data_IF_281019844174
#
_entry.id   IF_281019844174
#
_cell.length_a   1.000
_cell.length_b   1.000
_cell.length_c   1.000
_cell.angle_alpha   90.00
_cell.angle_beta   90.00
_cell.angle_gamma   90.00
#
_symmetry.space_group_name_H-M   'P 1'
#
loop_
_entity.id
_entity.type
_entity.pdbx_description
1 polymer ?
#
# COMPACT_ATOMS: atom_id res chain seq x y z
N UNK A 1 -20.05 -11.96 10.48
CA UNK A 1 -18.81 -12.51 9.92
C UNK A 1 -18.33 -13.48 8.66
N UNK A 2 -18.41 -12.44 7.02
CA UNK A 2 -18.53 -13.02 6.08
C UNK A 2 -17.23 -13.86 5.71
N UNK A 3 -16.72 -14.93 5.61
CA UNK A 3 -16.10 -15.48 5.05
C UNK A 3 -15.69 -15.69 3.59
N UNK A 4 -14.51 -14.39 3.53
CA UNK A 4 -14.01 -14.36 2.09
C UNK A 4 -12.94 -14.93 1.57
N UNK A 5 -12.80 -15.51 0.29
CA UNK A 5 -11.71 -15.66 -0.09
C UNK A 5 -10.65 -14.91 -1.10
N UNK A 6 -9.63 -14.48 -1.69
CA UNK A 6 -9.26 -13.85 -2.50
C UNK A 6 -8.04 -14.52 -3.00
N UNK A 7 -7.74 -14.12 -4.31
CA UNK A 7 -6.64 -14.59 -5.52
C UNK A 7 -5.47 -13.86 -5.82
N UNK A 8 -4.51 -13.43 -4.86
CA UNK A 8 -3.43 -12.62 -5.36
C UNK A 8 -2.65 -13.17 -6.68
N UNK A 9 -2.60 -12.51 -7.92
CA UNK A 9 -2.01 -12.90 -8.57
C UNK A 9 -0.38 -12.02 -8.92
N UNK A 10 1.11 -12.73 -9.07
CA UNK A 10 2.01 -12.63 -9.20
C UNK A 10 2.76 -12.75 -10.97
N UNK A 11 3.51 -11.88 -10.94
CA UNK A 11 4.51 -12.22 -12.09
C UNK A 11 5.34 -13.27 -11.90
N UNK A 12 6.41 -13.88 -12.50
CA UNK A 12 7.25 -14.44 -12.62
C UNK A 12 8.63 -14.40 -11.73
N UNK A 13 8.87 -12.78 -11.61
CA UNK A 13 9.61 -12.53 -10.32
C UNK A 13 8.77 -11.94 -9.35
N UNK A 14 7.43 -12.51 -9.20
CA UNK A 14 7.03 -13.07 -7.81
C UNK A 14 6.97 -11.04 -7.36
N UNK A 15 6.55 -10.31 -8.32
CA UNK A 15 5.88 -8.94 -8.36
C UNK A 15 4.37 -9.37 -8.25
N UNK A 16 3.62 -8.44 -7.52
CA UNK A 16 2.01 -8.49 -7.49
C UNK A 16 1.55 -7.72 -8.65
N UNK A 17 0.89 -8.27 -9.23
CA UNK A 17 0.42 -7.82 -10.61
C UNK A 17 -1.08 -7.36 -9.83
N UNK A 18 -1.92 -7.95 -9.22
CA UNK A 18 -3.41 -7.98 -8.78
C UNK A 18 -3.83 -8.82 -7.70
N UNK A 19 -5.56 -8.77 -7.74
CA UNK A 19 -6.62 -9.72 -6.79
C UNK A 19 -7.52 -9.78 -7.24
N UNK A 20 -8.05 -10.55 -7.44
CA UNK A 20 -9.68 -11.34 -7.51
C UNK A 20 -10.47 -11.51 -6.42
N UNK A 21 -11.14 -10.81 -5.52
CA UNK A 21 -11.95 -11.29 -4.77
C UNK A 21 -13.01 -11.91 -4.65
N UNK A 22 -13.63 -13.17 -4.36
CA UNK A 22 -14.58 -14.44 -3.92
C UNK A 22 -15.92 -13.52 -4.38
N UNK A 23 -16.48 -12.19 -4.14
CA UNK A 23 -17.26 -11.17 -4.90
C UNK A 23 -17.10 -10.25 -6.19
N UNK A 24 -16.09 -10.99 -6.79
CA UNK A 24 -15.81 -10.76 -8.10
C UNK A 24 -15.00 -9.22 -7.89
N UNK A 25 -14.67 -8.67 -7.27
CA UNK A 25 -14.05 -6.98 -7.05
C UNK A 25 -12.59 -8.05 -7.22
N UNK A 26 -12.32 -6.38 -8.09
CA UNK A 26 -10.86 -7.14 -8.94
C UNK A 26 -10.06 -5.72 -8.95
N UNK A 27 -8.78 -5.78 -8.73
CA UNK A 27 -7.57 -5.24 -8.57
C UNK A 27 -6.81 -5.36 -9.46
N UNK A 28 -5.87 -4.11 -9.59
CA UNK A 28 -4.58 -4.15 -10.69
C UNK A 28 -3.86 -3.78 -10.48
N UNK A 29 -2.56 -3.70 -10.23
CA UNK A 29 -1.76 -2.98 -10.84
C UNK A 29 -1.58 -1.93 -12.00
N UNK A 30 -1.64 -0.36 -12.63
CA UNK A 30 -1.20 0.06 -13.00
C UNK A 30 0.62 -0.38 -14.37
N UNK A 31 0.94 -0.33 -13.27
CA UNK A 31 2.26 -0.38 -13.85
C UNK A 31 2.75 -1.59 -12.84
N UNK A 32 3.91 -2.44 -13.49
CA UNK A 32 4.72 -3.11 -12.04
C UNK A 32 5.55 -2.19 -11.23
N UNK A 33 5.63 -2.47 -10.20
CA UNK A 33 5.62 -1.94 -9.23
C UNK A 33 7.16 -1.25 -8.95
N UNK A 34 7.17 -0.50 -8.52
CA UNK A 34 8.61 0.24 -8.84
C UNK A 34 9.32 0.48 -7.35
N UNK A 35 9.79 -0.69 -7.21
CA UNK A 35 10.54 -1.09 -5.81
C UNK A 35 11.90 -1.24 -5.89
N UNK A 36 12.65 0.15 -4.93
CA UNK A 36 13.75 0.35 -4.94
C UNK A 36 14.79 -0.61 -4.37
N UNK A 37 15.88 -1.22 -5.10
CA UNK A 37 16.10 -2.70 -4.21
C UNK A 37 17.92 -1.49 -3.62
N UNK A 38 17.57 -0.47 -3.33
CA UNK A 38 18.07 0.93 -2.43
C UNK A 38 17.99 1.79 -2.21
N UNK A 39 17.84 2.01 -0.79
CA UNK A 39 17.41 3.49 -0.44
C UNK A 39 18.61 4.18 0.20
N UNK A 40 18.09 5.22 0.43
CA UNK A 40 19.14 6.29 1.81
C UNK A 40 17.96 7.28 2.46
N UNK A 41 18.43 7.82 3.53
CA UNK A 41 17.84 8.58 4.33
C UNK A 41 17.57 9.77 3.19
N UNK A 42 16.19 10.63 3.24
CA UNK A 42 16.11 11.40 2.54
C UNK A 42 15.26 10.92 1.05
N UNK A 43 14.89 9.55 0.63
CA UNK A 43 14.86 9.05 -0.36
C UNK A 43 13.25 8.99 -0.11
N UNK A 44 12.41 9.60 -1.64
CA UNK A 44 11.46 9.22 -1.66
C UNK A 44 10.66 8.98 -2.86
N UNK A 45 9.29 8.02 -2.79
CA UNK A 45 8.83 7.80 -4.18
C UNK A 45 7.86 7.52 -4.21
N UNK A 46 7.43 7.22 -5.82
CA UNK A 46 5.68 6.15 -5.72
C UNK A 46 6.44 4.97 -6.07
N UNK A 47 5.66 4.22 -5.24
CA UNK A 47 6.46 2.85 -5.49
C UNK A 47 5.16 1.95 -6.71
N UNK A 48 3.82 2.55 -6.58
CA UNK A 48 3.02 2.05 -7.76
C UNK A 48 1.40 2.80 -7.50
N UNK A 49 0.82 2.31 -8.54
CA UNK A 49 -0.70 2.57 -8.12
C UNK A 49 -1.57 1.48 -8.53
N UNK A 50 -2.58 1.20 -7.71
CA UNK A 50 -3.38 0.44 -7.65
C UNK A 50 -5.04 0.82 -7.94
N UNK A 51 -5.73 0.53 -9.29
CA UNK A 51 -6.73 0.58 -9.43
C UNK A 51 -7.41 -0.31 -9.14
N UNK A 52 -8.80 -0.10 -8.72
CA UNK A 52 -10.02 -1.44 -7.96
C UNK A 52 -11.45 -0.99 -9.50
N UNK A 53 -12.12 -2.11 -9.59
CA UNK A 53 -13.07 -2.67 -10.32
C UNK A 53 -13.86 -3.31 -9.48
N UNK A 54 -15.51 -2.94 -10.21
CA UNK A 54 -16.00 -4.14 -8.98
C UNK A 54 -16.41 -5.28 -9.80
N UNK A 55 -15.25 -5.94 -11.42
CA UNK A 55 -15.45 -7.06 -11.58
C UNK A 55 -14.26 -7.25 -12.73
N UNK A 56 -13.39 -8.34 -13.24
CA UNK A 56 -12.70 -8.86 -13.73
C UNK A 56 -13.08 -7.61 -15.49
N UNK A 57 -14.52 -7.82 -15.90
CA UNK A 57 -14.26 -6.72 -16.98
C UNK A 57 -13.54 -5.82 -17.20
N UNK A 58 -12.91 -5.09 -16.22
CA UNK A 58 -12.61 -3.39 -15.52
C UNK A 58 -13.18 -2.11 -16.40
N UNK A 59 -14.76 -2.67 -16.78
CA UNK A 59 -15.94 -1.92 -17.44
C UNK A 59 -15.98 -0.59 -16.69
N UNK A 60 -16.32 -0.88 -15.03
CA UNK A 60 -16.31 0.05 -13.99
C UNK A 60 -15.45 0.05 -12.84
N UNK A 61 -14.56 1.11 -13.02
CA UNK A 61 -13.69 1.45 -11.51
C UNK A 61 -14.13 1.80 -10.38
N UNK A 62 -13.80 1.10 -9.38
CA UNK A 62 -14.39 1.21 -7.60
C UNK A 62 -13.01 2.09 -7.04
N UNK A 63 -12.66 2.70 -8.08
CA UNK A 63 -11.42 3.92 -7.01
C UNK A 63 -10.29 3.64 -7.06
N UNK A 64 -9.11 3.72 -6.35
CA UNK A 64 -8.05 3.62 -6.27
C UNK A 64 -7.06 3.34 -5.62
N UNK A 65 -5.83 2.83 -5.30
CA UNK A 65 -5.13 3.20 -3.86
C UNK A 65 -3.23 3.82 -4.76
N UNK A 66 -2.60 4.69 -4.41
CA UNK A 66 -1.14 4.71 -4.72
C UNK A 66 -0.40 4.69 -3.31
N UNK A 67 0.20 4.02 -3.55
CA UNK A 67 2.10 3.60 -3.06
C UNK A 67 2.76 4.51 -3.09
N UNK A 68 3.36 4.99 -1.72
CA UNK A 68 4.70 5.78 -1.58
C UNK A 68 5.69 5.23 -0.83
N UNK A 69 6.64 5.98 -0.92
CA UNK A 69 7.50 5.61 0.44
C UNK A 69 7.85 7.07 0.81
N UNK A 70 9.00 7.07 1.94
CA UNK A 70 9.38 7.77 2.48
C UNK A 70 10.42 8.03 3.45
N UNK A 71 11.73 7.59 3.71
CA UNK A 71 12.93 6.98 4.50
C UNK A 71 13.19 8.14 5.40
N UNK A 72 13.22 7.94 6.16
CA UNK A 72 13.97 8.97 7.28
C UNK A 72 14.92 8.53 8.03
N UNK A 73 15.96 9.66 8.59
CA UNK A 73 16.76 8.96 10.03
C UNK A 73 15.72 8.72 10.82
N UNK A 74 16.78 7.32 11.36
CA UNK A 74 16.90 6.71 12.91
C UNK A 74 17.80 6.56 13.60
N UNK A 75 18.49 5.91 13.57
CA UNK A 75 20.14 5.52 14.19
C UNK A 75 21.18 5.87 13.22
N UNK A 76 22.86 5.39 13.64
CA UNK A 76 24.12 5.64 12.87
C UNK A 76 23.63 4.40 11.67
N UNK A 77 23.11 3.55 12.47
CA UNK A 77 22.85 1.63 11.41
C UNK A 77 21.64 1.74 11.11
N UNK A 78 20.84 2.51 11.19
CA UNK A 78 19.25 2.62 10.76
C UNK A 78 18.80 3.40 10.27
N UNK A 79 17.12 2.96 9.53
CA UNK A 79 16.80 4.09 9.31
C UNK A 79 15.08 3.86 9.47
N UNK A 80 13.70 4.82 9.24
CA UNK A 80 12.70 4.31 9.05
C UNK A 80 12.12 4.90 7.64
N UNK A 81 11.80 3.35 7.56
CA UNK A 81 10.79 3.20 5.96
C UNK A 81 8.87 3.80 6.32
N UNK A 82 8.72 4.25 5.77
CA UNK A 82 7.29 4.73 5.84
C UNK A 82 6.86 4.42 4.33
N UNK A 83 6.02 3.66 4.17
CA UNK A 83 5.27 3.15 3.41
C UNK A 83 3.65 3.77 3.59
N UNK A 84 3.42 4.37 2.43
CA UNK A 84 2.30 5.44 2.49
C UNK A 84 1.38 5.04 1.51
N UNK A 85 -0.10 4.56 1.65
CA UNK A 85 -0.84 4.14 1.44
C UNK A 85 -2.01 5.08 1.36
N UNK A 86 -2.84 6.05 0.13
CA UNK A 86 -3.76 6.88 0.20
C UNK A 86 -4.80 6.14 -0.81
N UNK A 87 -6.14 5.47 -0.69
CA UNK A 87 -6.69 5.20 -0.98
C UNK A 87 -8.25 6.30 -1.19
N UNK A 88 -8.82 6.14 -2.60
CA UNK A 88 -9.61 7.13 -2.75
C UNK A 88 -11.00 6.32 -3.86
N UNK A 89 -12.48 6.82 -3.76
CA UNK A 89 -13.18 6.37 -4.32
C UNK A 89 -13.52 7.15 -5.78
N UNK A 90 -14.02 6.15 -6.63
CA UNK A 90 -14.13 6.32 -8.12
C UNK A 90 -14.49 8.31 -8.42
N UNK A 91 -15.01 8.89 -7.48
CA UNK A 91 -14.89 10.39 -7.74
C UNK A 91 -13.15 11.01 -7.10
N UNK A 92 -12.13 10.21 -7.11
CA UNK A 92 -10.92 10.91 -6.38
C UNK A 92 -11.49 11.78 -5.30
N UNK A 93 -12.11 10.96 -3.98
CA UNK A 93 -12.39 11.73 -2.64
C UNK A 93 -11.70 11.11 -2.21
N UNK A 94 -10.68 11.02 -0.90
CA UNK A 94 -9.87 10.98 -0.45
C UNK A 94 -10.44 9.89 0.64
N UNK A 95 -10.10 8.50 0.59
CA UNK A 95 -10.63 7.56 1.90
C UNK A 95 -10.23 7.17 3.24
N UNK A 96 -8.89 7.21 3.23
CA UNK A 96 -7.98 7.35 4.30
C UNK A 96 -6.61 7.32 3.70
N UNK A 97 -5.77 7.38 4.73
CA UNK A 97 -4.24 7.16 4.44
C UNK A 97 -3.73 6.45 5.55
N UNK A 98 -3.08 4.61 4.63
CA UNK A 98 -2.51 4.79 5.55
C UNK A 98 -1.15 5.07 5.80
N UNK A 99 -0.29 4.99 7.08
CA UNK A 99 0.92 4.72 7.11
C UNK A 99 1.57 3.52 8.03
N UNK A 100 2.31 2.73 7.28
CA UNK A 100 3.38 1.26 7.71
C UNK A 100 4.74 1.87 7.64
N UNK A 101 4.94 1.81 9.20
CA UNK A 101 5.99 2.15 9.67
C UNK A 101 7.04 0.68 9.95
N UNK A 102 8.13 0.68 9.59
CA UNK A 102 9.09 -0.05 9.65
C UNK A 102 10.64 0.25 9.82
N UNK A 103 11.79 0.05 11.03
CA UNK A 103 12.49 0.05 10.89
C UNK A 103 13.32 -0.34 10.25
N UNK A 104 14.79 -0.26 9.38
CA UNK A 104 15.73 -1.02 8.25
C UNK A 104 16.50 -0.94 8.63
N UNK A 105 17.68 -2.17 8.83
CA UNK A 105 18.90 -2.25 8.86
C UNK A 105 19.53 -1.75 7.56
N UNK A 106 21.39 -2.03 7.87
CA UNK A 106 21.96 -1.93 6.91
C UNK A 106 21.93 -3.36 5.65
N UNK A 107 21.27 -4.39 6.69
CA UNK A 107 21.58 -5.73 6.19
C UNK A 107 20.26 -5.55 5.23
N UNK A 108 19.19 -4.72 5.14
CA UNK A 108 17.65 -5.28 4.65
C UNK A 108 16.47 -5.73 5.72
N UNK A 109 17.06 -5.71 6.72
CA UNK A 109 16.29 -6.31 7.86
C UNK A 109 14.83 -5.29 8.44
N UNK A 110 14.03 -5.69 7.80
CA UNK A 110 12.83 -4.39 8.47
C UNK A 110 12.06 -5.40 9.51
N UNK A 111 12.09 -4.36 10.78
CA UNK A 111 10.89 -4.50 12.08
C UNK A 111 9.60 -3.87 12.12
N UNK A 112 8.45 -4.41 11.94
CA UNK A 112 7.58 -3.62 12.14
C UNK A 112 7.50 -2.71 13.36
N UNK A 113 7.18 -1.05 13.36
CA UNK A 113 7.17 -0.44 14.32
C UNK A 113 5.87 -0.12 14.51
N UNK A 114 4.66 0.33 13.76
CA UNK A 114 3.01 0.89 13.38
C UNK A 114 2.81 0.68 12.18
N UNK A 115 1.36 0.81 12.45
CA UNK A 115 0.74 0.92 11.12
C UNK A 115 -0.38 1.92 11.91
N UNK A 116 -0.48 3.31 11.26
CA UNK A 116 -1.22 3.99 11.46
C UNK A 116 -2.39 4.49 10.15
N UNK A 117 -3.80 4.03 10.41
CA UNK A 117 -4.88 4.36 9.58
C UNK A 117 -5.54 5.91 10.27
N UNK A 118 -5.42 6.62 9.08
CA UNK A 118 -6.36 7.74 9.40
C UNK A 118 -7.67 7.95 7.83
N UNK A 119 -8.42 7.49 8.17
CA UNK A 119 -10.18 7.49 7.95
C UNK A 119 -10.01 9.12 7.84
N UNK A 120 -10.32 9.43 6.24
CA UNK A 120 -11.33 10.85 5.50
C UNK A 120 -12.51 10.95 5.08
N UNK A 121 -13.00 12.16 5.20
CA UNK A 121 -14.63 12.46 4.90
C UNK A 121 -15.62 11.80 5.22
N UNK A 122 -15.50 10.82 5.46
CA UNK A 122 -16.78 9.79 6.03
C UNK A 122 -16.77 9.39 7.39
N UNK A 123 -15.40 9.25 7.96
CA UNK A 123 -15.32 9.21 8.98
C UNK A 123 -13.53 10.05 9.61
N UNK A 124 -13.77 10.33 10.84
CA UNK A 124 -12.51 10.89 11.49
C UNK A 124 -11.80 9.72 12.58
N UNK A 125 -12.56 8.67 12.33
CA UNK A 125 -11.58 6.89 13.18
C UNK A 125 -10.44 7.51 12.54
N UNK A 126 -9.32 7.31 13.90
CA UNK A 126 -8.01 7.09 13.35
C UNK A 126 -7.31 5.99 14.18
N UNK A 127 -7.23 4.81 13.51
CA UNK A 127 -6.66 3.27 14.51
C UNK A 127 -5.12 3.54 14.13
N UNK A 128 -4.26 3.23 15.50
CA UNK A 128 -2.86 2.96 15.49
C UNK A 128 -2.56 1.32 16.25
N UNK A 129 -1.93 0.46 15.60
CA UNK A 129 -1.42 -0.76 15.80
C UNK A 129 0.10 -0.37 16.06
N UNK A 130 0.13 -0.89 17.28
CA UNK A 130 1.99 -0.89 17.77
C UNK A 130 2.35 -2.12 18.20
N UNK A 131 3.65 -2.33 17.77
CA UNK A 131 4.19 -3.59 18.21
C UNK A 131 4.58 -3.09 19.95
#
# INVERSE_FOLDING_TARGET
>A
MTTGTETDYYDTSYAPLGFLTSSGGYGVFQTSLAVPITVRVGDSGIVGTYMYYTDSTKSVADGRSELSYLVEADTADTAILNLITKSYDQSSRLLRTTNARGRIDAAGTLTRISIDIQYATTSTTHLVFRR
#
